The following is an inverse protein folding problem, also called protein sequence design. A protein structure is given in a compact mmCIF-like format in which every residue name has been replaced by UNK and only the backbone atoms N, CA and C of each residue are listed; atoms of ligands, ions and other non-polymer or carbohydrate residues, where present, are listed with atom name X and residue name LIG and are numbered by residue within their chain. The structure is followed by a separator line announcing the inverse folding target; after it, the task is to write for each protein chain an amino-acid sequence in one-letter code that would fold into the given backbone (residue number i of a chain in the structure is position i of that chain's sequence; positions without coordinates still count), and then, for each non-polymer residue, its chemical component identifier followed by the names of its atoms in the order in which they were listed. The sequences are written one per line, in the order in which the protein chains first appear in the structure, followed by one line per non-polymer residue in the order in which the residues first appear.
data_IF_212528950649
#
_entry.id   IF_212528950649
#
_cell.length_a   1.000
_cell.length_b   1.000
_cell.length_c   1.000
_cell.angle_alpha   90.00
_cell.angle_beta   90.00
_cell.angle_gamma   90.00
#
_symmetry.space_group_name_H-M   'P 1'
#
loop_
_entity.id
_entity.type
_entity.pdbx_description
1 polymer ?
#
# COMPACT_ATOMS: atom_id res chain seq x y z
N UNK A 1 -15.92 18.39 10.44
CA UNK A 1 -14.35 17.86 9.83
C UNK A 1 -14.72 16.25 11.00
N UNK A 2 -15.35 15.71 11.57
CA UNK A 2 -15.10 13.93 12.51
C UNK A 2 -16.00 12.91 11.39
N UNK A 3 -16.10 13.62 10.07
CA UNK A 3 -16.87 12.57 9.51
C UNK A 3 -16.00 11.35 8.60
N UNK A 4 -14.82 12.24 7.71
CA UNK A 4 -14.01 11.96 6.83
C UNK A 4 -12.93 10.83 7.29
N UNK A 5 -12.59 11.75 8.80
CA UNK A 5 -11.46 10.33 9.07
C UNK A 5 -12.12 8.88 9.43
N UNK A 6 -13.02 9.24 10.10
CA UNK A 6 -13.87 7.44 10.61
C UNK A 6 -14.21 7.23 9.10
N UNK A 7 -14.60 7.75 7.68
CA UNK A 7 -15.00 7.34 6.86
C UNK A 7 -13.38 6.30 6.03
N UNK A 8 -12.27 7.20 6.64
CA UNK A 8 -11.31 6.45 5.89
C UNK A 8 -10.50 5.21 6.78
N UNK A 9 -10.77 5.31 8.13
CA UNK A 9 -10.53 4.47 8.78
C UNK A 9 -11.42 3.09 8.45
N UNK A 10 -12.36 3.59 8.82
CA UNK A 10 -13.66 2.38 8.57
C UNK A 10 -13.50 2.05 6.56
N UNK A 11 -12.80 2.69 5.90
CA UNK A 11 -12.89 1.99 4.44
C UNK A 11 -11.42 0.92 4.72
N UNK A 12 -10.58 1.93 5.56
CA UNK A 12 -9.25 0.84 5.94
C UNK A 12 -9.66 -0.36 6.64
N UNK A 13 -10.58 0.00 7.27
CA UNK A 13 -10.55 -1.76 8.27
C UNK A 13 -12.04 -2.38 7.37
N UNK A 14 -12.62 -1.90 6.14
CA UNK A 14 -13.32 -2.91 5.41
C UNK A 14 -12.85 -3.35 4.47
N UNK A 15 -11.48 -2.76 4.13
CA UNK A 15 -10.44 -3.32 3.20
C UNK A 15 -9.61 -3.95 3.35
N UNK A 16 -9.69 -3.92 4.79
CA UNK A 16 -8.70 -4.84 5.68
C UNK A 16 -9.10 -6.21 6.03
N UNK A 17 -10.83 -6.20 6.38
CA UNK A 17 -11.38 -7.42 6.73
C UNK A 17 -11.94 -8.10 5.42
N UNK A 18 -12.32 -7.62 4.16
CA UNK A 18 -12.03 -8.08 2.57
C UNK A 18 -10.93 -8.92 2.46
N UNK A 19 -10.22 -8.54 2.86
CA UNK A 19 -8.87 -9.24 2.39
C UNK A 19 -8.72 -10.28 3.70
N UNK A 20 -8.85 -10.20 4.85
CA UNK A 20 -9.13 -11.35 5.61
C UNK A 20 -10.38 -12.61 5.19
N UNK A 21 -11.10 -11.71 4.60
CA UNK A 21 -12.33 -13.16 4.16
C UNK A 21 -12.02 -13.84 3.10
N UNK A 22 -11.00 -13.46 2.51
CA UNK A 22 -10.30 -13.76 1.12
C UNK A 22 -9.61 -15.35 1.37
N UNK A 23 -8.99 -15.43 2.85
CA UNK A 23 -8.33 -16.47 3.43
C UNK A 23 -9.09 -17.74 3.77
N UNK A 24 -10.08 -17.54 3.94
CA UNK A 24 -11.33 -18.39 4.74
C UNK A 24 -11.96 -18.88 3.70
N UNK A 25 -11.90 -19.01 2.85
CA UNK A 25 -12.84 -19.52 1.16
C UNK A 25 -12.35 -21.01 0.88
N UNK A 26 -12.54 -22.18 2.17
CA UNK A 26 -12.30 -23.69 1.58
C UNK A 26 -13.70 -23.41 -0.13
N UNK A 27 -13.04 -24.47 -1.00
CA UNK A 27 -13.65 -24.61 -2.28
C UNK A 27 -15.39 -25.03 -2.47
N UNK A 28 -15.60 -24.37 -3.58
CA UNK A 28 -16.52 -24.92 -4.47
C UNK A 28 -18.38 -24.40 -4.24
N UNK A 29 -18.51 -23.30 -4.62
CA UNK A 29 -19.82 -23.06 -5.77
C UNK A 29 -19.31 -22.39 -6.94
N UNK A 30 -20.00 -23.07 -8.08
CA UNK A 30 -19.52 -21.88 -9.17
C UNK A 30 -20.71 -20.54 -9.17
N UNK A 31 -20.33 -19.20 -8.64
CA UNK A 31 -21.18 -18.23 -8.69
C UNK A 31 -21.00 -17.88 -9.94
N UNK A 32 -22.42 -17.79 -11.01
CA UNK A 32 -22.22 -17.28 -12.21
C UNK A 32 -22.47 -15.74 -11.98
N UNK A 33 -21.24 -15.66 -12.37
CA UNK A 33 -20.52 -14.15 -12.50
C UNK A 33 -21.40 -13.38 -13.63
N UNK A 34 -22.15 -12.68 -13.22
CA UNK A 34 -22.44 -11.42 -13.95
C UNK A 34 -21.14 -11.46 -15.30
N UNK A 35 -21.62 -11.40 -16.64
CA UNK A 35 -20.16 -11.26 -17.45
C UNK A 35 -20.25 -9.77 -17.69
N UNK A 36 -18.83 -9.62 -16.77
CA UNK A 36 -18.29 -8.33 -17.62
C UNK A 36 -17.35 -8.63 -19.00
N UNK A 37 -18.17 -8.51 -19.53
CA UNK A 37 -17.73 -8.36 -21.33
C UNK A 37 -16.95 -7.04 -20.99
N UNK A 38 -15.58 -7.53 -21.13
CA UNK A 38 -14.68 -5.98 -21.13
C UNK A 38 -15.19 -5.86 -22.96
N UNK A 39 -16.23 -4.89 -22.72
CA UNK A 39 -17.23 -5.17 -24.24
C UNK A 39 -16.05 -4.14 -24.71
N UNK A 40 -15.50 -4.49 -26.00
CA UNK A 40 -14.53 -4.11 -26.90
C UNK A 40 -15.90 -3.98 -28.04
N UNK A 41 -16.85 -3.52 -27.67
CA UNK A 41 -18.24 -3.64 -29.04
C UNK A 41 -18.40 -2.24 -29.33
N UNK A 42 -17.90 -1.85 -29.02
CA UNK A 42 -18.03 -0.09 -29.87
C UNK A 42 -16.47 0.77 -29.76
N UNK A 43 -15.74 0.73 -30.59
CA UNK A 43 -14.65 0.93 -30.68
C UNK A 43 -14.47 2.08 -31.54
N UNK A 44 -15.47 3.08 -31.62
CA UNK A 44 -16.13 3.71 -32.29
C UNK A 44 -15.79 5.58 -32.00
N UNK A 45 -15.80 5.78 -30.00
CA UNK A 45 -15.50 6.50 -29.74
C UNK A 45 -14.15 6.59 -28.97
N UNK A 46 -12.91 7.34 -29.45
CA UNK A 46 -11.63 7.71 -29.09
C UNK A 46 -11.28 7.72 -27.52
N UNK A 47 -12.72 8.81 -26.59
CA UNK A 47 -12.59 8.90 -26.08
C UNK A 47 -13.05 8.01 -24.98
N UNK A 48 -13.70 6.56 -24.93
CA UNK A 48 -13.84 5.77 -24.44
C UNK A 48 -12.50 4.41 -24.13
N UNK A 49 -11.70 4.43 -25.45
CA UNK A 49 -10.82 3.55 -25.13
C UNK A 49 -9.31 4.27 -23.90
N UNK A 50 -9.69 5.60 -24.65
CA UNK A 50 -8.94 6.48 -23.51
C UNK A 50 -9.34 5.98 -21.41
N UNK A 51 -10.54 6.02 -21.55
CA UNK A 51 -10.56 6.08 -20.18
C UNK A 51 -10.18 4.23 -19.53
N UNK A 52 -10.68 3.43 -20.85
CA UNK A 52 -10.68 2.15 -20.27
C UNK A 52 -9.03 1.76 -19.90
N UNK A 53 -7.65 2.25 -20.81
CA UNK A 53 -6.53 2.39 -20.76
C UNK A 53 -6.13 2.81 -18.86
N UNK A 54 -6.86 4.21 -19.08
CA UNK A 54 -6.32 4.70 -17.71
C UNK A 54 -6.70 4.07 -16.36
N UNK A 55 -7.92 3.31 -16.46
CA UNK A 55 -8.36 2.71 -15.46
C UNK A 55 -7.50 1.22 -15.01
N UNK A 56 -6.53 0.83 -16.53
CA UNK A 56 -6.02 -0.90 -16.62
C UNK A 56 -4.89 -0.43 -15.80
N UNK A 57 -4.21 0.79 -16.24
CA UNK A 57 -2.89 1.63 -15.60
C UNK A 57 -3.00 1.65 -14.27
N UNK A 58 -4.06 2.29 -14.03
CA UNK A 58 -4.86 2.40 -12.30
C UNK A 58 -4.83 1.16 -11.82
N UNK A 59 -5.50 0.50 -11.71
CA UNK A 59 -5.29 -1.09 -11.13
C UNK A 59 -4.13 -1.85 -11.47
N UNK A 60 -2.75 -1.63 -12.23
CA UNK A 60 -1.59 -2.48 -11.85
C UNK A 60 -0.71 -1.79 -11.58
N UNK A 61 -0.77 0.22 -11.30
CA UNK A 61 -0.48 0.77 -9.82
C UNK A 61 -0.99 -0.19 -8.56
N UNK A 62 -2.00 -0.35 -8.15
CA UNK A 62 -3.03 -0.63 -6.95
C UNK A 62 -2.36 -2.12 -6.64
N UNK A 63 -2.48 -2.93 -7.82
CA UNK A 63 -1.75 -4.11 -7.67
C UNK A 63 0.01 -4.29 -6.83
N UNK A 64 0.66 -3.26 -7.60
CA UNK A 64 2.05 -3.11 -7.45
C UNK A 64 2.24 -2.48 -5.92
N UNK A 65 1.34 -1.52 -5.31
CA UNK A 65 1.46 -0.44 -4.23
C UNK A 65 1.73 -1.98 -2.76
N UNK A 66 0.83 -2.62 -2.68
CA UNK A 66 1.04 -3.38 -1.25
C UNK A 66 2.73 -3.85 -1.35
N UNK A 67 3.36 -4.22 -2.46
CA UNK A 67 4.69 -4.77 -2.48
C UNK A 67 5.88 -3.21 -2.01
N UNK A 68 5.48 -2.45 -2.90
CA UNK A 68 6.08 -0.96 -2.60
C UNK A 68 6.19 -0.80 -1.33
N UNK A 69 4.73 -0.46 -0.85
CA UNK A 69 4.93 -0.29 0.36
C UNK A 69 5.54 -1.17 1.72
N UNK A 70 5.68 -2.56 1.21
CA UNK A 70 5.92 -3.42 2.26
C UNK A 70 8.23 -2.75 2.18
N UNK A 71 9.18 -2.78 0.74
CA UNK A 71 9.66 -2.03 0.41
C UNK A 71 10.39 -0.96 0.63
N UNK A 72 9.63 0.15 0.38
CA UNK A 72 10.16 1.48 0.77
C UNK A 72 9.72 1.53 2.09
N UNK A 73 9.63 0.79 3.02
CA UNK A 73 9.07 1.29 4.60
C UNK A 73 9.99 -0.03 5.73
N UNK A 74 9.92 0.68 6.59
CA UNK A 74 10.84 -0.46 7.83
C UNK A 74 10.11 -1.56 7.73
N UNK A 75 9.05 -2.18 7.15
CA UNK A 75 8.62 -3.22 6.87
C UNK A 75 9.66 -4.75 7.05
N UNK A 76 10.44 -4.54 5.87
CA UNK A 76 11.30 -5.74 5.72
C UNK A 76 12.06 -5.83 6.88
N UNK A 77 12.86 -4.72 7.61
CA UNK A 77 13.65 -4.98 9.03
C UNK A 77 13.64 -5.74 9.40
N UNK A 78 11.83 -5.13 10.04
CA UNK A 78 11.21 -5.70 11.58
C UNK A 78 10.61 -7.42 11.46
N UNK A 79 10.70 -7.40 9.98
CA UNK A 79 10.09 -8.96 9.92
C UNK A 79 11.23 -9.83 10.20
N UNK A 80 12.43 -9.37 9.41
CA UNK A 80 13.68 -10.24 9.08
C UNK A 80 13.99 -10.74 10.50
N UNK A 81 14.07 -9.61 11.74
CA UNK A 81 14.42 -9.77 13.13
C UNK A 81 13.50 -10.43 13.60
N UNK A 82 12.37 -10.04 13.66
CA UNK A 82 11.34 -11.18 14.32
C UNK A 82 11.27 -12.86 13.73
N UNK A 83 11.54 -13.01 12.81
CA UNK A 83 11.45 -14.09 12.03
C UNK A 83 12.90 -14.98 12.44
N UNK A 84 13.92 -14.05 12.96
CA UNK A 84 15.47 -14.54 13.33
C UNK A 84 15.25 -14.79 14.73
N UNK A 85 14.42 -13.72 15.61
CA UNK A 85 14.12 -14.28 17.19
C UNK A 85 12.94 -15.27 17.17
N UNK A 86 12.33 -15.90 16.34
CA UNK A 86 11.71 -16.81 16.44
C UNK A 86 12.12 -18.23 16.02
N UNK A 87 13.11 -18.04 15.20
CA UNK A 87 14.10 -19.23 15.38
C UNK A 87 15.15 -19.57 16.20
N UNK A 88 15.48 -18.51 16.83
CA UNK A 88 16.64 -18.73 17.66
C UNK A 88 15.81 -19.30 19.28
N UNK A 89 14.81 -19.07 19.35
CA UNK A 89 13.76 -19.81 20.37
C UNK A 89 13.78 -20.87 20.55
N UNK A 90 13.66 -21.77 19.26
CA UNK A 90 14.12 -23.43 19.07
C UNK A 90 12.72 -24.21 19.26
N UNK A 91 11.27 -22.98 19.51
CA UNK A 91 10.18 -23.67 19.89
C UNK A 91 9.45 -24.54 17.94
N UNK A 92 8.93 -25.23 18.07
CA UNK A 92 7.92 -25.48 16.70
C UNK A 92 7.02 -24.94 16.70
N UNK A 93 7.18 -23.48 16.00
CA UNK A 93 6.30 -23.11 14.73
C UNK A 93 5.52 -21.92 15.44
N UNK A 94 5.94 -22.08 16.82
CA UNK A 94 4.84 -20.64 17.88
C UNK A 94 6.34 -19.73 17.97
N UNK A 95 5.57 -18.14 17.60
CA UNK A 95 5.00 -18.03 16.87
C UNK A 95 4.44 -17.97 15.56
N UNK A 96 3.33 -18.39 15.22
CA UNK A 96 2.44 -18.50 13.84
C UNK A 96 3.26 -16.92 12.96
N UNK A 97 3.16 -17.14 11.52
CA UNK A 97 4.03 -16.30 10.64
C UNK A 97 3.00 -15.19 9.99
N UNK A 98 1.71 -15.00 10.59
CA UNK A 98 0.45 -14.34 10.91
C UNK A 98 0.79 -13.38 11.61
N UNK A 99 1.16 -13.92 12.65
CA UNK A 99 1.11 -13.07 14.24
C UNK A 99 2.28 -12.07 14.06
N UNK A 100 3.32 -12.56 13.40
CA UNK A 100 4.61 -11.72 13.17
C UNK A 100 4.45 -10.77 12.42
N UNK A 101 3.86 -11.00 10.75
CA UNK A 101 3.09 -10.01 9.97
C UNK A 101 2.51 -9.27 10.31
N UNK A 102 1.61 -9.36 11.37
CA UNK A 102 0.83 -8.00 11.91
C UNK A 102 1.86 -7.47 12.76
N UNK A 103 2.59 -8.14 13.73
CA UNK A 103 2.92 -6.92 14.68
C UNK A 103 4.41 -6.42 13.61
N UNK A 104 4.91 -6.72 12.77
CA UNK A 104 5.47 -5.94 11.87
C UNK A 104 4.72 -4.94 11.22
N UNK A 105 3.86 -4.91 10.69
CA UNK A 105 2.72 -3.79 9.85
C UNK A 105 2.43 -3.18 11.09
N UNK A 106 2.04 -3.36 12.14
CA UNK A 106 1.89 -2.43 13.35
C UNK A 106 3.13 -1.33 13.94
N UNK A 107 4.13 -2.52 14.02
CA UNK A 107 5.55 -1.17 14.29
C UNK A 107 6.05 -0.37 13.19
N UNK A 108 5.52 -0.83 11.47
CA UNK A 108 6.00 -0.19 10.76
C UNK A 108 5.30 0.95 10.97
N UNK A 109 3.69 1.03 10.91
CA UNK A 109 2.64 1.80 11.28
C UNK A 109 2.90 2.97 12.39
N UNK A 110 3.81 2.56 13.27
CA UNK A 110 4.49 3.09 14.45
C UNK A 110 5.56 4.10 14.26
N UNK A 111 6.45 3.45 13.21
CA UNK A 111 7.66 4.00 12.99
C UNK A 111 7.56 5.07 12.06
N UNK A 112 6.69 4.98 10.91
CA UNK A 112 6.33 5.53 10.10
C UNK A 112 5.30 6.63 9.84
N UNK A 113 4.81 7.08 11.64
CA UNK A 113 3.77 8.08 11.44
C UNK A 113 4.33 9.64 11.33
N UNK A 114 5.80 9.60 11.72
CA UNK A 114 5.90 11.15 10.91
C UNK A 114 6.12 11.02 9.77
N UNK A 115 6.33 10.15 9.15
CA UNK A 115 6.61 10.38 7.36
C UNK A 115 5.07 10.88 6.96
N UNK A 116 4.08 9.82 7.47
CA UNK A 116 2.67 10.12 6.81
C UNK A 116 2.00 11.59 7.38
N UNK A 117 2.32 11.97 8.35
CA UNK A 117 2.25 13.27 8.95
C UNK A 117 2.46 14.47 8.19
N UNK A 118 3.89 14.33 7.39
CA UNK A 118 4.53 15.17 6.67
C UNK A 118 4.02 14.92 5.44
N UNK A 119 4.00 14.04 4.54
CA UNK A 119 2.68 14.21 3.52
C UNK A 119 1.02 14.47 3.63
N UNK A 120 0.67 14.08 5.05
CA UNK A 120 -0.48 14.64 4.86
C UNK A 120 -0.97 15.79 4.84
N UNK A 121 0.18 16.99 5.67
CA UNK A 121 0.04 18.40 5.91
C UNK A 121 0.57 19.16 4.14
N UNK A 122 1.55 18.88 4.14
CA UNK A 122 2.70 18.77 3.20
C UNK A 122 1.84 18.65 1.80
N UNK A 123 0.99 17.34 1.28
CA UNK A 123 0.36 17.15 0.00
C UNK A 123 -1.09 16.79 -0.03
N UNK A 124 -1.33 15.73 0.80
CA UNK A 124 -2.64 15.31 0.79
C UNK A 124 -4.04 16.59 1.37
N UNK A 125 -3.66 16.99 2.41
CA UNK A 125 -4.44 18.16 2.76
C UNK A 125 -4.66 19.60 1.62
N UNK A 126 -3.76 20.10 1.13
CA UNK A 126 -3.60 20.82 0.43
C UNK A 126 -4.46 20.80 -1.27
N UNK A 127 -4.26 19.00 -1.72
CA UNK A 127 -4.75 18.74 -2.77
C UNK A 127 -6.28 18.46 -2.39
N UNK A 128 -6.12 18.27 -1.33
CA UNK A 128 -8.01 17.76 -0.86
C UNK A 128 -9.43 19.31 -1.20
N UNK A 129 -7.85 20.54 -0.44
CA UNK A 129 -8.11 21.70 -0.77
C UNK A 129 -7.95 22.75 -1.85
N UNK A 130 -7.86 21.61 -2.61
CA UNK A 130 -7.92 22.12 -4.46
C UNK A 130 -6.51 23.22 -4.69
N UNK A 131 -5.72 23.30 -3.56
CA UNK A 131 -4.84 24.42 -3.92
C UNK A 131 -3.27 23.75 -4.51
N UNK A 132 -3.12 22.28 -4.67
CA UNK A 132 -2.42 21.93 -5.19
C UNK A 132 -2.60 21.04 -6.78
N UNK A 133 -2.11 21.10 -7.54
CA UNK A 133 -2.24 20.39 -8.54
C UNK A 133 -2.42 18.88 -8.63
N UNK A 134 -2.67 17.56 -8.92
CA UNK A 134 -2.38 15.90 -8.58
C UNK A 134 -0.88 15.88 -8.81
N UNK A 135 -0.23 16.11 -9.67
CA UNK A 135 1.27 16.14 -10.00
C UNK A 135 2.17 16.92 -9.06
N UNK A 136 1.92 17.89 -8.15
CA UNK A 136 2.47 18.94 -7.63
C UNK A 136 2.58 17.73 -6.25
N UNK A 137 1.11 17.70 -5.94
CA UNK A 137 0.55 17.25 -4.46
C UNK A 137 1.76 15.43 -4.39
N UNK A 138 1.66 14.67 -6.06
CA UNK A 138 2.60 13.68 -5.74
C UNK A 138 3.86 14.20 -5.63
N UNK A 139 4.26 14.94 -6.24
CA UNK A 139 5.65 15.62 -6.15
C UNK A 139 6.41 15.76 -4.84
N UNK A 140 5.54 16.21 -4.09
CA UNK A 140 5.24 16.61 -2.32
C UNK A 140 5.85 15.54 -1.65
N UNK A 141 4.26 14.71 -1.84
CA UNK A 141 4.62 13.51 -1.46
C UNK A 141 5.60 12.46 -1.35
N UNK A 142 6.39 12.24 -2.47
CA UNK A 142 7.85 12.09 -2.65
C UNK A 142 9.36 12.64 -1.55
N UNK A 143 9.01 13.39 -1.12
CA UNK A 143 10.46 14.22 -0.96
C UNK A 143 10.08 13.30 0.76
N UNK A 144 8.99 13.20 1.52
CA UNK A 144 9.22 12.69 2.89
C UNK A 144 9.85 11.01 3.36
N UNK A 145 8.94 10.61 1.97
CA UNK A 145 9.90 8.96 1.52
C UNK A 145 10.95 8.50 1.07
N UNK A 146 11.80 9.92 0.17
CA UNK A 146 13.14 9.59 -0.12
C UNK A 146 13.77 10.20 1.21
N UNK A 147 13.89 10.87 1.95
CA UNK A 147 14.36 11.62 3.18
C UNK A 147 14.22 10.24 4.23
N UNK A 148 13.23 9.17 4.30
CA UNK A 148 13.52 8.52 5.02
C UNK A 148 14.54 7.42 4.86
N UNK A 149 14.30 6.92 3.36
CA UNK A 149 15.01 6.19 3.19
C UNK A 149 16.82 6.19 2.86
N UNK A 150 17.38 7.80 2.59
CA UNK A 150 18.43 8.63 2.35
C UNK A 150 18.75 8.05 3.86
N UNK A 151 18.22 8.42 5.07
CA UNK A 151 18.35 8.43 6.40
C UNK A 151 18.58 6.88 6.96
N UNK A 152 18.37 5.83 5.82
CA UNK A 152 18.25 4.77 6.44
C UNK A 152 19.41 3.82 5.24
N UNK A 153 20.02 4.80 4.56
CA UNK A 153 20.90 4.09 3.36
C UNK A 153 22.48 4.36 3.59
N UNK A 154 22.61 3.52 3.66
CA UNK A 154 24.77 3.96 4.01
C UNK A 154 25.40 4.44 2.44
N UNK A 155 26.07 5.50 3.33
CA UNK A 155 26.34 6.26 2.24
C UNK A 155 27.49 5.94 0.95
N UNK A 156 28.28 4.63 1.51
CA UNK A 156 29.11 3.80 1.22
C UNK A 156 28.09 2.92 -0.26
N UNK A 157 26.86 2.59 0.01
CA UNK A 157 26.06 1.96 -1.00
C UNK A 157 25.20 2.73 -2.22
N UNK A 158 25.21 4.08 -1.54
CA UNK A 158 24.42 4.72 -2.49
C UNK A 158 25.78 5.61 -3.39
N UNK A 159 26.73 5.48 -3.21
CA UNK A 159 28.45 5.75 -3.78
C UNK A 159 28.51 4.78 -5.11
N UNK A 160 28.13 3.60 -4.76
CA UNK A 160 28.42 2.36 -5.58
C UNK A 160 27.21 2.61 -7.33
N UNK A 161 26.44 3.67 -6.68
CA UNK A 161 25.36 3.55 -7.42
C UNK A 161 24.87 4.99 -8.58
N UNK A 162 25.94 6.17 -8.57
CA UNK A 162 26.32 7.04 -8.58
C UNK A 162 27.55 7.15 -9.61
#
# INVERSE_FOLDING_TARGET
MMFDLKKIILCGCVVLSLFFVTSFVSESEAIPLPNITLGFENADDPEKVSSALQILVLLTILTLAPAILIMTTSFARIIIVLSFLRQAMGTQQTPPTQILIGLALFLTMFVMGPVWSEINESALKPYMEEELGQFEALKLAEIPIKRFMLNQTREKDLLLFI
#
